data_IF_339519739174
#
_entry.id   IF_339519739174
#
_cell.length_a   1.000
_cell.length_b   1.000
_cell.length_c   1.000
_cell.angle_alpha   90.00
_cell.angle_beta   90.00
_cell.angle_gamma   90.00
#
_symmetry.space_group_name_H-M   'P 1'
#
loop_
_entity.id
_entity.type
_entity.pdbx_description
1 polymer ?
#
# COMPACT_ATOMS: atom_id res chain seq x y z
N UNK A 1 59.96 -28.43 22.10
CA UNK A 1 60.05 -28.90 23.63
C UNK A 1 61.09 -29.95 23.24
N UNK A 2 62.32 -30.20 24.35
CA UNK A 2 63.49 -30.84 24.11
C UNK A 2 63.32 -32.07 25.54
N UNK A 3 63.09 -33.37 25.08
CA UNK A 3 63.08 -34.47 25.86
C UNK A 3 64.13 -35.78 24.79
N UNK A 4 64.56 -36.62 25.69
CA UNK A 4 65.74 -36.73 26.86
C UNK A 4 66.84 -37.89 26.62
N UNK A 5 67.90 -37.45 26.15
CA UNK A 5 68.34 -38.41 26.51
C UNK A 5 68.88 -39.55 27.82
N UNK A 6 68.85 -40.64 27.57
CA UNK A 6 69.13 -41.55 28.67
C UNK A 6 70.06 -42.44 28.06
N UNK A 7 71.46 -42.15 28.38
CA UNK A 7 72.68 -43.20 28.65
C UNK A 7 72.66 -43.45 29.77
N UNK A 8 72.24 -44.46 29.49
CA UNK A 8 72.40 -45.07 30.98
C UNK A 8 73.93 -45.69 30.78
N UNK A 9 74.56 -45.29 32.33
CA UNK A 9 76.09 -45.88 32.76
C UNK A 9 75.67 -47.44 33.67
N UNK A 10 76.41 -48.10 32.95
CA UNK A 10 76.80 -49.62 33.06
C UNK A 10 78.04 -49.10 33.74
N UNK A 11 78.36 -49.27 34.94
CA UNK A 11 79.17 -50.10 35.64
C UNK A 11 80.66 -50.69 34.65
N UNK A 12 81.35 -49.75 35.01
CA UNK A 12 82.89 -50.16 35.17
C UNK A 12 83.39 -50.30 36.24
N UNK A 13 83.61 -51.04 36.83
CA UNK A 13 84.14 -51.76 37.91
C UNK A 13 83.88 -52.92 38.84
N UNK A 14 84.72 -53.64 38.25
CA UNK A 14 85.02 -55.11 38.77
C UNK A 14 86.34 -55.60 38.40
N UNK A 15 87.47 -55.03 38.40
CA UNK A 15 88.60 -55.27 38.56
C UNK A 15 89.17 -55.10 39.84
N UNK A 16 89.98 -56.30 40.25
CA UNK A 16 90.91 -56.05 41.57
C UNK A 16 90.02 -56.82 43.00
N UNK A 17 90.38 -57.93 43.07
CA UNK A 17 90.49 -58.71 44.44
C UNK A 17 91.49 -60.13 44.02
N UNK A 18 92.31 -59.93 43.92
CA UNK A 18 93.62 -61.04 44.34
C UNK A 18 93.19 -62.12 45.86
N UNK A 19 92.95 -63.57 45.53
CA UNK A 19 92.90 -64.44 45.78
C UNK A 19 94.00 -65.60 45.55
N UNK A 20 95.31 -65.11 45.90
CA UNK A 20 96.11 -66.32 45.99
C UNK A 20 95.91 -67.61 46.46
N UNK A 21 96.17 -68.45 45.37
CA UNK A 21 96.22 -70.17 45.73
C UNK A 21 96.78 -70.77 44.59
N UNK A 22 97.85 -70.81 44.72
CA UNK A 22 99.00 -71.72 43.81
C UNK A 22 98.05 -73.65 43.80
N UNK A 23 97.27 -74.18 43.20
CA UNK A 23 97.74 -75.65 42.87
C UNK A 23 99.02 -75.83 41.86
N UNK A 24 99.51 -76.39 43.18
CA UNK A 24 100.71 -77.90 42.17
C UNK A 24 99.82 -78.16 40.80
N UNK A 25 101.10 -77.90 39.74
CA UNK A 25 100.31 -78.34 38.33
C UNK A 25 100.64 -79.58 38.29
N UNK A 26 100.08 -80.73 38.49
CA UNK A 26 100.67 -82.13 37.38
C UNK A 26 100.19 -81.55 35.83
N UNK A 27 101.66 -82.06 34.80
CA UNK A 27 102.31 -81.51 34.00
C UNK A 27 101.14 -82.22 32.97
N UNK A 28 100.14 -81.52 32.99
CA UNK A 28 98.94 -82.12 31.75
C UNK A 28 97.71 -80.65 32.29
N UNK A 29 97.77 -80.13 32.91
CA UNK A 29 96.42 -79.70 33.35
C UNK A 29 96.58 -77.82 32.02
N UNK A 30 97.38 -77.71 32.03
CA UNK A 30 97.02 -76.22 31.27
C UNK A 30 96.57 -75.70 29.74
N UNK A 31 96.84 -77.50 29.31
CA UNK A 31 96.16 -77.07 28.11
C UNK A 31 94.14 -76.96 27.99
N UNK A 32 93.93 -77.49 29.12
CA UNK A 32 92.09 -77.44 29.37
C UNK A 32 91.93 -76.26 29.75
N UNK A 33 92.53 -75.49 30.63
CA UNK A 33 91.80 -74.10 31.59
C UNK A 33 92.02 -73.00 29.90
N UNK A 34 93.44 -73.12 29.47
CA UNK A 34 93.04 -72.08 28.30
C UNK A 34 92.00 -72.33 27.30
N UNK A 35 91.64 -73.64 26.62
CA UNK A 35 90.88 -73.73 26.08
C UNK A 35 89.36 -73.98 26.55
N UNK A 36 89.43 -73.66 27.65
CA UNK A 36 88.04 -73.11 28.25
C UNK A 36 87.48 -71.77 28.30
N UNK A 37 88.59 -70.98 28.85
CA UNK A 37 88.48 -69.14 28.51
C UNK A 37 88.98 -68.79 26.79
N UNK A 38 88.82 -69.86 26.23
CA UNK A 38 88.96 -69.54 24.73
C UNK A 38 87.66 -69.78 24.46
N UNK A 39 87.00 -70.77 24.63
CA UNK A 39 85.79 -71.72 24.17
C UNK A 39 84.89 -70.42 25.12
N UNK A 40 84.85 -69.41 25.73
CA UNK A 40 84.31 -68.75 26.86
C UNK A 40 84.20 -67.26 26.03
N UNK A 41 85.49 -66.89 25.61
CA UNK A 41 85.59 -66.05 24.73
C UNK A 41 84.57 -65.81 23.43
N UNK A 42 84.83 -66.90 22.73
CA UNK A 42 84.31 -67.04 22.27
C UNK A 42 82.61 -67.37 21.67
N UNK A 43 82.31 -67.64 22.68
CA UNK A 43 80.68 -67.59 23.10
C UNK A 43 80.12 -66.29 23.54
N UNK A 44 80.61 -65.20 23.90
CA UNK A 44 80.44 -64.07 24.02
C UNK A 44 80.36 -63.67 22.99
N UNK A 45 81.53 -63.39 22.20
CA UNK A 45 81.70 -62.80 20.68
C UNK A 45 80.48 -63.04 19.97
N UNK A 46 79.83 -64.46 19.78
CA UNK A 46 79.52 -64.84 19.26
C UNK A 46 77.71 -64.75 19.56
N UNK A 47 77.31 -64.59 20.86
CA UNK A 47 76.63 -63.56 21.55
C UNK A 47 76.46 -62.04 21.22
N UNK A 48 77.52 -61.50 21.12
CA UNK A 48 77.75 -60.24 21.22
C UNK A 48 77.24 -60.21 19.45
N UNK A 49 77.68 -60.90 19.19
CA UNK A 49 77.39 -60.66 17.30
C UNK A 49 76.03 -60.98 17.33
N UNK A 50 74.90 -61.65 17.63
CA UNK A 50 74.13 -61.95 17.86
C UNK A 50 73.08 -60.58 18.37
N UNK A 51 73.65 -60.05 19.15
CA UNK A 51 73.08 -58.95 19.85
C UNK A 51 73.24 -57.95 18.57
N UNK A 52 74.35 -57.30 18.40
CA UNK A 52 74.94 -56.34 16.95
C UNK A 52 73.67 -56.95 15.70
N UNK A 53 73.47 -57.97 15.18
CA UNK A 53 72.92 -58.64 14.26
C UNK A 53 71.56 -57.82 14.49
N UNK A 54 70.93 -58.53 15.75
CA UNK A 54 69.36 -57.98 16.42
C UNK A 54 69.09 -56.57 16.17
N UNK A 55 70.05 -55.58 16.54
CA UNK A 55 70.21 -54.03 16.95
C UNK A 55 70.06 -53.79 15.27
N UNK A 56 70.92 -54.43 14.40
CA UNK A 56 71.06 -53.78 12.77
C UNK A 56 69.40 -53.77 12.42
N UNK A 57 68.97 -54.94 12.64
CA UNK A 57 67.81 -55.57 12.01
C UNK A 57 66.16 -54.82 12.64
N UNK A 58 66.60 -53.82 13.69
CA UNK A 58 65.12 -53.11 14.57
C UNK A 58 65.93 -51.53 13.46
N UNK A 59 66.96 -51.00 13.90
CA UNK A 59 67.38 -50.18 12.91
C UNK A 59 67.23 -50.08 11.56
N UNK A 60 67.30 -51.05 10.27
CA UNK A 60 66.34 -51.12 9.44
C UNK A 60 65.37 -51.44 9.55
N UNK A 61 64.27 -52.16 10.28
CA UNK A 61 63.07 -51.83 10.74
C UNK A 61 62.28 -50.52 10.79
N UNK A 62 63.35 -49.82 11.72
CA UNK A 62 62.65 -48.53 11.99
C UNK A 62 62.73 -47.23 10.97
N UNK A 63 64.36 -47.89 9.84
CA UNK A 63 64.46 -46.78 8.85
C UNK A 63 63.41 -46.95 7.43
N UNK A 64 62.70 -48.08 7.78
CA UNK A 64 61.84 -48.49 6.50
C UNK A 64 60.13 -48.01 7.15
N UNK A 65 60.38 -48.33 8.42
CA UNK A 65 58.89 -47.69 8.98
C UNK A 65 58.92 -45.94 8.88
N UNK A 66 60.16 -45.49 9.26
CA UNK A 66 60.29 -43.86 9.38
C UNK A 66 59.57 -43.41 7.98
N UNK A 67 60.65 -44.00 6.54
CA UNK A 67 60.18 -44.01 5.50
C UNK A 67 59.10 -43.87 4.56
N UNK A 68 58.11 -44.54 5.24
CA UNK A 68 56.42 -45.17 5.32
C UNK A 68 55.93 -44.14 5.72
N UNK A 69 56.30 -43.25 6.88
CA UNK A 69 55.45 -42.29 7.24
C UNK A 69 55.87 -40.97 6.43
N UNK A 70 56.80 -40.44 5.83
CA UNK A 70 57.34 -39.63 5.62
C UNK A 70 56.12 -39.62 3.99
N UNK A 71 55.99 -40.51 3.66
CA UNK A 71 55.40 -40.87 1.87
C UNK A 71 53.88 -40.51 2.61
N UNK A 72 53.37 -41.30 3.85
CA UNK A 72 52.02 -41.06 3.73
C UNK A 72 51.44 -39.33 4.30
N UNK A 73 52.71 -38.74 5.02
CA UNK A 73 52.77 -37.73 5.33
C UNK A 73 52.88 -36.56 4.02
N UNK A 74 53.34 -36.99 3.21
CA UNK A 74 53.65 -36.37 2.20
C UNK A 74 51.95 -35.80 1.21
N UNK A 75 51.86 -37.45 1.23
CA UNK A 75 50.04 -37.51 0.87
C UNK A 75 49.26 -36.60 1.51
N UNK A 76 48.96 -36.65 2.69
CA UNK A 76 47.95 -36.32 3.49
C UNK A 76 48.50 -34.18 3.40
N UNK A 77 50.04 -33.96 3.39
CA UNK A 77 50.06 -32.52 3.59
C UNK A 77 49.67 -32.27 1.94
N UNK A 78 50.03 -32.59 0.76
CA UNK A 78 49.23 -32.37 -0.23
C UNK A 78 47.65 -32.59 -0.19
N UNK A 79 47.00 -33.34 0.22
CA UNK A 79 45.87 -33.55 -0.21
C UNK A 79 44.91 -32.16 0.92
N UNK A 80 45.48 -32.01 1.93
CA UNK A 80 45.06 -30.69 2.96
C UNK A 80 45.57 -29.62 2.43
N UNK A 81 46.52 -29.03 0.99
CA UNK A 81 46.92 -28.25 0.48
C UNK A 81 45.66 -27.74 -0.57
N UNK A 82 45.21 -29.47 -1.35
CA UNK A 82 43.86 -29.21 -2.24
C UNK A 82 42.95 -28.73 -1.35
N UNK A 83 42.68 -29.42 -0.39
CA UNK A 83 41.32 -29.17 0.46
C UNK A 83 41.26 -27.48 1.02
N UNK A 84 42.64 -26.83 1.21
CA UNK A 84 42.43 -25.60 1.29
C UNK A 84 42.22 -24.68 -0.25
N UNK A 85 42.47 -24.81 -0.96
CA UNK A 85 42.17 -24.56 -2.57
C UNK A 85 41.09 -24.47 -2.76
N UNK A 86 40.49 -25.58 -2.23
CA UNK A 86 38.73 -26.18 -3.02
C UNK A 86 37.92 -24.71 -1.60
N UNK A 87 38.17 -24.97 -0.57
CA UNK A 87 37.73 -23.89 0.70
C UNK A 87 38.09 -22.61 0.30
N UNK A 88 39.21 -21.78 -0.14
CA UNK A 88 39.49 -20.50 -0.96
C UNK A 88 38.55 -20.08 -1.93
N UNK A 89 38.13 -20.98 -3.32
CA UNK A 89 37.16 -21.10 -4.03
C UNK A 89 36.06 -21.23 -3.70
N UNK A 90 35.62 -22.13 -2.64
CA UNK A 90 34.24 -22.04 -2.27
C UNK A 90 33.90 -20.43 -1.57
N UNK A 91 34.34 -19.91 -0.94
CA UNK A 91 34.55 -18.94 -0.10
C UNK A 91 34.69 -17.40 -1.20
N UNK A 92 35.24 -17.78 -2.54
CA UNK A 92 35.06 -16.30 -2.98
C UNK A 92 33.78 -16.60 -3.83
N UNK A 93 33.06 -18.05 -4.41
CA UNK A 93 31.70 -18.37 -4.63
C UNK A 93 30.69 -17.80 -4.07
N UNK A 94 30.92 -17.86 -2.54
CA UNK A 94 30.51 -17.09 -1.73
C UNK A 94 29.95 -15.94 -1.86
N UNK A 95 31.29 -15.15 -1.68
CA UNK A 95 31.27 -13.71 -2.03
C UNK A 95 30.91 -12.73 -2.98
N UNK A 96 31.12 -13.19 -4.64
CA UNK A 96 30.36 -13.18 -5.56
C UNK A 96 28.85 -13.40 -5.24
N UNK A 97 28.41 -14.85 -5.01
CA UNK A 97 26.91 -14.74 -5.05
C UNK A 97 26.06 -13.88 -3.77
N UNK A 98 26.80 -13.41 -2.86
CA UNK A 98 26.34 -12.10 -1.78
C UNK A 98 26.16 -11.07 -2.66
N UNK A 99 27.21 -10.82 -3.19
CA UNK A 99 27.54 -9.78 -4.29
C UNK A 99 26.45 -9.50 -5.42
N UNK A 100 26.08 -10.94 -5.93
CA UNK A 100 25.01 -10.53 -7.28
C UNK A 100 23.80 -10.60 -6.29
N UNK A 101 23.12 -11.13 -5.37
CA UNK A 101 21.96 -11.26 -4.75
C UNK A 101 21.85 -9.54 -4.37
N UNK A 102 22.98 -9.01 -3.93
CA UNK A 102 22.91 -7.54 -3.46
C UNK A 102 22.33 -6.53 -4.38
N UNK A 103 22.87 -6.89 -5.44
CA UNK A 103 23.06 -6.05 -6.63
C UNK A 103 21.49 -6.46 -7.05
N UNK A 104 21.12 -7.62 -7.24
CA UNK A 104 19.57 -7.92 -7.56
C UNK A 104 18.03 -7.45 -6.63
N UNK A 105 18.54 -7.19 -5.47
CA UNK A 105 18.02 -6.89 -4.20
C UNK A 105 17.68 -5.30 -4.68
N UNK A 106 18.93 -4.49 -5.10
CA UNK A 106 19.00 -2.76 -5.38
C UNK A 106 18.11 -2.61 -6.50
N UNK A 107 18.43 -3.57 -7.51
CA UNK A 107 17.59 -3.23 -9.03
C UNK A 107 15.95 -3.29 -8.73
N UNK A 108 15.69 -4.55 -8.04
CA UNK A 108 14.21 -4.68 -7.44
C UNK A 108 13.42 -3.48 -7.19
N UNK A 109 14.53 -3.16 -6.27
CA UNK A 109 14.17 -1.94 -5.00
C UNK A 109 13.74 -0.97 -6.03
N UNK A 110 14.72 -0.40 -7.11
CA UNK A 110 14.52 0.73 -7.74
C UNK A 110 13.34 0.16 -8.94
N UNK A 111 13.15 -0.63 -9.26
CA UNK A 111 11.83 -0.94 -10.03
C UNK A 111 10.91 -0.92 -9.32
N UNK A 112 10.66 -1.06 -8.63
CA UNK A 112 9.38 -0.68 -7.21
C UNK A 112 9.38 0.32 -6.79
N UNK A 113 10.64 1.37 -6.63
CA UNK A 113 10.69 2.57 -6.49
C UNK A 113 10.01 3.84 -8.16
N UNK A 114 10.31 3.09 -9.22
CA UNK A 114 10.17 3.59 -10.19
C UNK A 114 8.77 3.35 -10.85
N UNK A 115 7.93 2.24 -9.86
CA UNK A 115 6.75 2.08 -10.30
C UNK A 115 5.77 2.62 -9.62
N UNK A 116 5.78 2.68 -8.17
CA UNK A 116 5.24 3.54 -7.68
C UNK A 116 5.16 5.40 -7.48
N UNK A 117 6.64 5.76 -8.19
CA UNK A 117 6.81 7.05 -8.86
C UNK A 117 5.25 7.65 -10.47
N UNK A 118 5.52 6.43 -11.04
CA UNK A 118 4.62 6.25 -12.56
C UNK A 118 2.94 6.62 -11.90
N UNK A 119 3.27 5.74 -11.15
CA UNK A 119 1.48 5.76 -10.20
C UNK A 119 1.28 6.59 -9.63
N UNK A 120 2.19 7.41 -8.94
CA UNK A 120 1.65 8.88 -8.41
C UNK A 120 1.77 9.92 -9.49
N UNK A 121 2.33 9.99 -10.26
CA UNK A 121 2.11 10.70 -11.57
C UNK A 121 0.95 10.40 -12.13
N UNK A 122 0.34 9.19 -12.46
CA UNK A 122 -0.91 9.08 -13.27
C UNK A 122 -1.90 9.33 -12.52
N UNK A 123 -1.97 9.33 -10.90
CA UNK A 123 -3.05 9.15 -10.05
C UNK A 123 -3.04 10.64 -10.49
N UNK A 124 -1.96 11.82 -9.61
CA UNK A 124 -1.54 13.28 -9.63
C UNK A 124 -2.63 13.97 -11.25
N UNK A 125 -2.42 12.87 -12.28
CA UNK A 125 -3.12 13.40 -13.38
C UNK A 125 -4.26 13.03 -13.48
N UNK A 126 -5.19 11.80 -13.28
CA UNK A 126 -6.22 11.43 -13.11
C UNK A 126 -6.76 12.72 -11.96
N UNK A 127 -6.23 13.07 -11.26
CA UNK A 127 -7.38 14.01 -10.12
C UNK A 127 -6.96 15.39 -10.76
N UNK A 128 -6.22 15.53 -11.41
CA UNK A 128 -6.59 16.71 -12.43
C UNK A 128 -7.06 17.05 -13.12
N UNK A 129 -7.30 15.65 -14.10
CA UNK A 129 -8.45 16.00 -14.96
C UNK A 129 -9.80 15.62 -14.50
N UNK A 130 -10.02 15.11 -13.29
CA UNK A 130 -11.45 14.99 -12.57
C UNK A 130 -11.81 16.47 -11.88
N UNK A 131 -10.98 17.26 -11.68
CA UNK A 131 -10.80 18.29 -11.41
C UNK A 131 -11.46 19.89 -12.40
N UNK A 132 -10.57 19.54 -13.39
CA UNK A 132 -11.25 20.01 -14.32
C UNK A 132 -12.60 20.14 -15.21
N UNK A 133 -12.65 18.54 -15.22
CA UNK A 133 -13.90 18.23 -15.60
C UNK A 133 -15.05 19.13 -14.71
N UNK A 134 -14.91 18.66 -13.23
CA UNK A 134 -15.89 19.15 -12.27
C UNK A 134 -15.90 20.88 -12.46
N UNK A 135 -14.79 21.47 -12.58
CA UNK A 135 -14.71 23.16 -13.28
C UNK A 135 -15.63 23.34 -13.96
N UNK A 136 -15.41 22.52 -15.45
CA UNK A 136 -16.13 22.48 -16.68
C UNK A 136 -17.61 22.76 -16.47
N UNK A 137 -18.12 21.76 -15.48
CA UNK A 137 -19.90 21.00 -15.05
C UNK A 137 -20.56 22.00 -14.44
N UNK A 138 -19.29 22.54 -13.21
CA UNK A 138 -20.10 23.88 -12.50
C UNK A 138 -19.96 24.86 -13.33
N UNK A 139 -18.55 25.32 -14.05
CA UNK A 139 -19.10 26.55 -14.95
C UNK A 139 -20.38 26.62 -15.84
N UNK A 140 -20.69 25.54 -16.51
CA UNK A 140 -21.84 24.76 -17.64
C UNK A 140 -23.42 25.14 -16.50
N UNK A 141 -23.17 24.71 -15.28
CA UNK A 141 -24.91 24.61 -14.71
C UNK A 141 -24.32 26.26 -14.06
N UNK A 142 -23.72 26.87 -13.53
CA UNK A 142 -23.45 28.47 -13.51
C UNK A 142 -24.34 29.36 -14.71
N UNK A 143 -23.81 29.19 -15.65
CA UNK A 143 -23.87 29.50 -17.11
C UNK A 143 -26.00 29.26 -17.35
N UNK A 144 -26.42 28.27 -17.37
CA UNK A 144 -27.65 27.49 -17.55
C UNK A 144 -28.33 28.22 -16.51
N UNK A 145 -27.87 28.74 -15.17
CA UNK A 145 -28.62 28.79 -14.11
C UNK A 145 -28.56 30.62 -14.48
N UNK A 146 -27.85 31.26 -14.75
CA UNK A 146 -27.70 32.87 -14.83
C UNK A 146 -28.97 33.04 -16.18
N UNK A 147 -28.58 32.11 -17.21
CA UNK A 147 -29.44 32.37 -18.59
C UNK A 147 -30.98 31.84 -17.85
N UNK A 148 -31.36 31.20 -17.09
CA UNK A 148 -32.61 30.71 -16.39
C UNK A 148 -33.38 32.26 -15.69
N UNK A 149 -32.12 32.33 -14.94
CA UNK A 149 -32.80 33.66 -14.14
C UNK A 149 -32.72 34.73 -15.13
N UNK A 150 -32.25 35.13 -16.41
CA UNK A 150 -32.73 35.89 -17.35
C UNK A 150 -33.77 36.04 -17.93
N UNK A 151 -33.96 34.75 -18.59
CA UNK A 151 -35.61 34.47 -18.77
C UNK A 151 -36.62 34.71 -17.86
N UNK A 152 -36.64 34.52 -16.67
CA UNK A 152 -37.58 34.73 -15.70
C UNK A 152 -37.80 35.99 -14.98
N UNK A 153 -36.34 37.00 -15.11
CA UNK A 153 -36.67 38.39 -15.06
C UNK A 153 -37.31 39.12 -16.61
N UNK A 154 -36.94 38.54 -17.97
CA UNK A 154 -37.63 39.03 -18.76
C UNK A 154 -38.92 38.63 -19.43
N UNK A 155 -39.53 37.70 -18.79
CA UNK A 155 -40.97 37.24 -18.52
C UNK A 155 -41.73 38.32 -17.48
N UNK A 156 -41.11 38.33 -16.50
CA UNK A 156 -41.42 39.55 -15.11
C UNK A 156 -41.98 40.71 -15.80
N UNK A 157 -40.70 41.44 -16.45
CA UNK A 157 -40.51 42.54 -17.68
C UNK A 157 -41.54 42.76 -18.30
N UNK A 158 -41.99 42.03 -18.81
CA UNK A 158 -43.09 42.09 -19.65
C UNK A 158 -44.55 41.83 -19.32
N UNK A 159 -44.72 41.20 -18.30
CA UNK A 159 -45.82 41.47 -17.42
C UNK A 159 -46.21 42.90 -16.86
N UNK A 160 -45.17 43.24 -16.43
CA UNK A 160 -45.03 44.80 -15.53
C UNK A 160 -45.52 45.80 -16.08
N UNK A 161 -44.75 45.35 -18.08
CA UNK A 161 -44.57 46.52 -18.97
C UNK A 161 -46.38 46.79 -19.76
N UNK A 162 -46.67 45.46 -19.94
CA UNK A 162 -47.97 45.51 -20.11
C UNK A 162 -49.03 45.55 -19.02
N UNK A 163 -48.87 45.95 -18.13
CA UNK A 163 -49.77 45.93 -16.85
C UNK A 163 -49.64 47.66 -16.69
N UNK A 164 -48.41 47.91 -16.37
CA UNK A 164 -48.64 49.70 -17.12
C UNK A 164 -48.94 50.10 -18.23
N UNK A 165 -49.18 49.94 -18.97
CA UNK A 165 -49.16 50.52 -21.03
C UNK A 165 -51.09 50.83 -20.44
N UNK A 166 -51.52 49.56 -19.53
CA UNK A 166 -53.47 49.77 -19.38
C UNK A 166 -53.75 50.35 -18.64
N UNK A 167 -53.36 51.01 -17.67
CA UNK A 167 -53.84 51.39 -16.51
C UNK A 167 -54.49 50.39 -15.64
N UNK A 168 -54.12 48.90 -15.82
CA UNK A 168 -54.71 47.87 -14.68
C UNK A 168 -53.87 47.90 -13.45
N UNK A 169 -54.30 47.69 -12.86
CA UNK A 169 -53.64 47.48 -11.50
C UNK A 169 -53.76 45.52 -11.23
N UNK A 170 -52.11 45.01 -11.53
CA UNK A 170 -51.82 43.94 -10.99
C UNK A 170 -51.19 43.56 -9.40
N UNK A 171 -51.88 42.62 -9.04
CA UNK A 171 -51.53 42.12 -7.35
C UNK A 171 -51.15 40.74 -7.61
N UNK A 172 -50.10 40.70 -7.10
CA UNK A 172 -49.51 39.23 -6.41
C UNK A 172 -50.39 38.61 -4.74
N UNK A 173 -50.83 37.85 -5.05
CA UNK A 173 -51.68 37.80 -3.61
C UNK A 173 -51.54 35.79 -3.20
N UNK A 174 -51.51 35.57 -2.14
CA UNK A 174 -51.41 34.04 -2.00
C UNK A 174 -52.84 33.85 -1.11
N UNK A 175 -53.25 32.92 -2.69
CA UNK A 175 -54.99 32.61 -2.02
C UNK A 175 -55.53 31.29 -2.30
N UNK A 176 -56.64 31.00 -2.02
CA UNK A 176 -57.45 29.63 -2.01
C UNK A 176 -59.19 29.63 -2.11
N UNK A 177 -59.17 28.97 -3.03
CA UNK A 177 -60.76 28.90 -3.85
C UNK A 177 -61.94 28.32 -2.87
N UNK A 178 -62.72 29.05 -2.27
CA UNK A 178 -63.62 28.57 -2.14
C UNK A 178 -64.75 28.15 -2.63
N UNK A 179 -65.32 28.26 -3.36
CA UNK A 179 -66.54 28.29 -4.16
C UNK A 179 -66.14 28.46 -5.35
N UNK A 180 -65.25 27.35 -6.13
CA UNK A 180 -64.87 26.81 -7.11
C UNK A 180 -65.85 25.72 -7.97
N UNK A 181 -66.21 26.10 -9.15
CA UNK A 181 -66.38 24.76 -9.89
C UNK A 181 -65.53 23.90 -10.61
N UNK A 182 -65.75 22.91 -10.71
CA UNK A 182 -64.56 22.23 -11.18
C UNK A 182 -63.60 22.63 -12.07
N UNK A 183 -63.82 23.21 -13.04
CA UNK A 183 -62.89 23.82 -14.39
C UNK A 183 -61.92 25.28 -13.33
N UNK A 184 -62.32 25.68 -12.31
CA UNK A 184 -61.17 26.75 -11.54
C UNK A 184 -60.24 26.13 -11.09
N UNK A 185 -58.84 27.02 -11.32
CA UNK A 185 -57.31 26.56 -11.03
C UNK A 185 -56.64 27.90 -10.45
N UNK A 186 -55.91 27.79 -10.03
CA UNK A 186 -55.31 29.32 -8.79
C UNK A 186 -54.55 29.15 -10.23
N UNK A 187 -53.85 28.63 -11.25
CA UNK A 187 -53.06 29.12 -12.26
C UNK A 187 -53.51 29.85 -12.85
N UNK A 188 -52.78 30.80 -13.63
CA UNK A 188 -53.17 31.97 -14.68
C UNK A 188 -53.46 33.34 -14.31
N UNK A 189 -54.33 34.47 -14.55
CA UNK A 189 -54.70 35.88 -14.53
C UNK A 189 -55.86 35.85 -14.10
N UNK A 190 -56.35 36.28 -12.62
CA UNK A 190 -57.91 35.69 -12.24
C UNK A 190 -58.29 37.48 -12.20
N UNK A 191 -59.80 37.80 -12.67
CA UNK A 191 -59.83 39.51 -12.95
C UNK A 191 -61.20 39.23 -11.70
N UNK A 192 -60.81 40.42 -11.04
CA UNK A 192 -61.51 40.72 -9.80
C UNK A 192 -62.00 41.57 -9.42
N UNK A 193 -63.56 41.52 -9.51
CA UNK A 193 -64.17 42.84 -9.64
C UNK A 193 -64.71 43.00 -8.08
N UNK A 194 -64.66 42.29 -7.14
CA UNK A 194 -64.70 43.25 -5.90
C UNK A 194 -63.94 42.64 -4.32
N UNK A 195 -63.94 43.13 -3.52
CA UNK A 195 -62.94 42.48 -2.30
C UNK A 195 -63.63 42.82 -0.97
N UNK A 196 -64.20 41.63 0.21
CA UNK A 196 -64.77 42.14 0.78
C UNK A 196 -63.91 41.41 2.23
N UNK A 197 -64.22 41.91 3.53
CA UNK A 197 -63.95 40.96 4.46
C UNK A 197 -65.08 40.34 4.80
N UNK A 198 -66.61 40.42 4.26
CA UNK A 198 -67.59 39.73 5.04
C UNK A 198 -67.42 38.72 3.77
N UNK A 199 -67.73 37.50 4.03
CA UNK A 199 -68.10 36.16 3.35
C UNK A 199 -69.39 36.69 2.29
N UNK A 200 -70.33 36.80 3.21
CA UNK A 200 -71.85 37.07 3.02
C UNK A 200 -71.94 38.06 1.85
N UNK A 201 -71.53 39.28 1.96
CA UNK A 201 -70.96 40.31 0.73
C UNK A 201 -70.25 39.80 -0.56
N UNK A 202 -69.70 39.18 0.05
CA UNK A 202 -68.55 38.65 -1.66
C UNK A 202 -69.70 37.25 -2.08
N UNK A 203 -70.65 36.81 -0.65
CA UNK A 203 -71.18 35.67 -1.71
C UNK A 203 -72.61 36.84 -3.03
N UNK A 204 -73.25 37.80 -2.12
CA UNK A 204 -73.93 38.07 -2.51
C UNK A 204 -73.80 38.72 -4.23
N UNK A 205 -72.57 39.48 -4.00
CA UNK A 205 -71.98 39.98 -4.99
C UNK A 205 -71.68 38.82 -6.08
N UNK A 206 -71.39 37.85 -6.31
CA UNK A 206 -71.26 36.44 -6.55
C UNK A 206 -72.58 35.76 -7.35
N UNK A 207 -73.70 35.63 -6.55
CA UNK A 207 -74.81 35.12 -6.87
C UNK A 207 -75.57 36.52 -7.98
N UNK A 208 -75.47 37.94 -8.03
CA UNK A 208 -75.84 38.53 -8.60
C UNK A 208 -74.98 38.66 -10.23
N UNK A 209 -73.54 37.87 -9.92
CA UNK A 209 -72.54 37.82 -11.27
C UNK A 209 -73.11 36.61 -12.53
N UNK A 210 -73.47 35.51 -11.61
CA UNK A 210 -74.16 34.72 -11.80
C UNK A 210 -75.67 34.51 -12.42
N UNK A 211 -76.44 35.50 -12.00
CA UNK A 211 -77.63 35.98 -12.50
C UNK A 211 -77.80 36.99 -13.95
N UNK A 212 -76.72 37.39 -13.72
CA UNK A 212 -75.69 38.16 -15.38
C UNK A 212 -75.28 37.09 -16.20
N UNK A 213 -75.47 35.82 -16.21
CA UNK A 213 -74.82 34.68 -16.59
C UNK A 213 -73.48 34.82 -17.15
N UNK A 214 -72.49 35.32 -15.49
CA UNK A 214 -71.39 34.96 -15.46
C UNK A 214 -70.84 33.80 -15.10
N UNK A 215 -69.81 32.94 -14.89
CA UNK A 215 -69.13 32.37 -13.89
C UNK A 215 -68.25 32.31 -12.59
N UNK A 216 -68.60 33.05 -12.08
CA UNK A 216 -67.77 33.74 -10.82
C UNK A 216 -67.58 32.72 -10.01
N UNK A 217 -66.51 33.02 -9.35
CA UNK A 217 -65.67 31.98 -7.96
C UNK A 217 -65.00 32.98 -7.00
N UNK A 218 -65.37 32.72 -5.80
CA UNK A 218 -64.65 33.27 -4.68
C UNK A 218 -63.28 32.48 -4.02
N UNK A 219 -62.42 33.63 -4.16
CA UNK A 219 -61.06 32.92 -3.47
C UNK A 219 -60.98 33.86 -1.87
N UNK A 220 -59.92 33.14 -1.01
CA UNK A 220 -59.53 34.12 -0.09
C UNK A 220 -58.28 34.09 0.32
N UNK A 221 -57.78 35.21 0.19
CA UNK A 221 -56.55 35.81 0.56
C UNK A 221 -55.84 35.45 2.06
N UNK A 222 -54.42 35.14 2.02
CA UNK A 222 -53.59 35.50 3.31
C UNK A 222 -54.17 36.68 4.39
N UNK A 223 -54.26 38.07 4.12
CA UNK A 223 -55.53 38.43 4.75
C UNK A 223 -57.00 38.15 5.69
N UNK A 224 -57.03 37.08 5.03
CA UNK A 224 -58.76 36.81 4.90
C UNK A 224 -59.46 37.32 4.56
N UNK A 225 -59.29 38.20 3.44
CA UNK A 225 -60.11 38.90 2.20
C UNK A 225 -60.56 37.99 1.59
N UNK A 226 -62.07 38.35 0.89
CA UNK A 226 -63.10 37.24 -0.15
C UNK A 226 -63.08 38.04 -1.05
N UNK A 227 -61.76 37.96 -2.12
CA UNK A 227 -62.11 38.19 -3.87
C UNK A 227 -62.88 37.35 -4.38
N UNK A 228 -63.98 38.46 -4.94
CA UNK A 228 -65.03 37.69 -5.98
C UNK A 228 -64.38 37.66 -7.63
N UNK A 229 -63.74 36.90 -7.98
CA UNK A 229 -63.75 36.70 -9.47
C UNK A 229 -64.77 36.58 -10.67
N UNK A 230 -64.82 37.36 -11.22
CA UNK A 230 -65.48 37.53 -12.75
C UNK A 230 -65.31 36.11 -13.54
N UNK A 231 -63.94 36.25 -14.30
CA UNK A 231 -63.45 35.32 -15.46
C UNK A 231 -61.61 35.11 -14.90
N UNK A 232 -61.31 34.10 -15.42
CA UNK A 232 -59.84 33.82 -15.30
C UNK A 232 -59.28 33.54 -16.77
N UNK A 233 -58.29 34.13 -16.88
CA UNK A 233 -57.96 33.99 -18.67
C UNK A 233 -56.43 33.08 -18.17
N UNK A 234 -56.01 32.64 -19.16
CA UNK A 234 -54.58 31.65 -19.56
C UNK A 234 -53.46 32.74 -19.41
N UNK A 235 -53.54 34.67 -20.32
CA UNK A 235 -52.81 35.14 -20.72
C UNK A 235 -52.83 36.40 -19.53
N UNK A 236 -52.11 37.26 -19.46
CA UNK A 236 -52.35 38.79 -19.33
C UNK A 236 -52.70 39.42 -20.19
N UNK A 237 -52.57 39.59 -21.24
CA UNK A 237 -53.15 39.95 -22.64
C UNK A 237 -54.51 39.95 -22.67
N UNK A 238 -55.06 38.42 -22.43
CA UNK A 238 -56.29 38.38 -22.27
C UNK A 238 -57.10 38.76 -21.18
N UNK A 239 -56.53 38.72 -19.77
CA UNK A 239 -57.35 38.85 -19.09
C UNK A 239 -56.90 40.78 -19.13
N UNK A 240 -56.16 41.60 -19.69
CA UNK A 240 -56.19 42.74 -19.83
C UNK A 240 -57.51 43.44 -20.63
N UNK A 241 -57.39 42.75 -21.46
CA UNK A 241 -58.84 42.91 -23.00
C UNK A 241 -60.00 42.58 -22.09
N UNK A 242 -59.74 41.74 -21.20
CA UNK A 242 -61.34 41.16 -20.68
C UNK A 242 -61.68 42.24 -18.86
N UNK A 243 -60.40 42.66 -18.80
CA UNK A 243 -60.81 44.00 -17.28
C UNK A 243 -61.39 45.21 -18.05
N UNK A 244 -61.36 45.30 -19.03
CA UNK A 244 -61.55 46.89 -19.95
C UNK A 244 -63.06 46.56 -20.43
N UNK A 245 -63.45 45.34 -20.88
CA UNK A 245 -64.82 44.97 -21.12
C UNK A 245 -65.42 44.63 -19.80
N UNK A 246 -64.54 44.35 -18.14
CA UNK A 246 -65.42 44.14 -17.37
C UNK A 246 -65.76 45.76 -16.00
N UNK A 247 -64.86 46.58 -16.99
CA UNK A 247 -64.72 47.74 -16.38
C UNK A 247 -66.09 48.44 -17.37
N UNK A 248 -66.20 48.36 -18.17
CA UNK A 248 -67.07 49.14 -19.30
C UNK A 248 -68.68 48.28 -18.55
N UNK A 249 -68.64 47.48 -18.56
CA UNK A 249 -70.12 46.51 -18.04
C UNK A 249 -70.55 47.19 -16.78
N UNK A 250 -69.64 47.87 -15.75
CA UNK A 250 -70.34 48.20 -14.19
C UNK A 250 -69.05 48.08 -13.90
N UNK A 251 -67.91 47.63 -14.14
CA UNK A 251 -67.52 47.51 -12.34
C UNK A 251 -66.09 48.19 -12.88
N UNK A 252 -66.15 49.41 -12.13
CA UNK A 252 -64.53 50.10 -12.92
C UNK A 252 -63.48 49.98 -11.87
N UNK A 253 -63.80 49.31 -10.56
CA UNK A 253 -62.69 49.02 -10.17
C UNK A 253 -61.99 47.64 -10.23
N UNK A 254 -62.28 47.06 -11.92
CA UNK A 254 -61.98 45.48 -11.87
C UNK A 254 -60.07 45.92 -11.68
N UNK A 255 -59.74 44.66 -11.62
CA UNK A 255 -58.01 44.64 -11.20
C UNK A 255 -57.63 43.28 -11.18
N UNK A 256 -56.61 42.74 -11.81
CA UNK A 256 -56.27 41.18 -12.27
C UNK A 256 -54.94 40.88 -10.78
N UNK A 257 -55.54 39.37 -10.54
CA UNK A 257 -55.06 39.05 -9.07
C UNK A 257 -54.26 37.47 -9.83
N UNK A 258 -53.25 37.95 -10.22
CA UNK A 258 -51.92 36.05 -9.45
C UNK A 258 -51.70 35.71 -8.78
N UNK A 259 -51.54 34.38 -8.39
CA UNK A 259 -50.75 33.53 -7.29
C UNK A 259 -49.78 33.68 -7.25
N UNK A 260 -48.99 34.01 -6.49
CA UNK A 260 -47.64 34.22 -5.79
C UNK A 260 -46.89 32.93 -5.33
#
# INVERSE_FOLDING_TARGET
MTMNNKISIVLLCSLLLLGCKTPTLPSGAHKTAGEQLIAQAQKERDDAVAQLRAVQQQLDNCRESSAALEVEYGKASKQAAECRAELARMQEQVTSANAAKARAEADKAKAEADAARVAREKAEADAAAARAKAEADAAEAKRRADEMAARQKAQQDSIDNEAAKNDITLRKENFQLINASQDQTTEGYHIVVGSFSVENNANRLHTLLTEQGNQPSIARNESGMFRVIIATEPTYLEASKRVAVVRAAGYPDAWILVHQ
#
